data_IF_265334042973
#
_entry.id   IF_265334042973
#
_cell.length_a   1.000
_cell.length_b   1.000
_cell.length_c   1.000
_cell.angle_alpha   90.00
_cell.angle_beta   90.00
_cell.angle_gamma   90.00
#
_symmetry.space_group_name_H-M   'P 1'
#
loop_
_entity.id
_entity.type
_entity.pdbx_description
1 polymer ?
#
# COMPACT_ATOMS: atom_id res chain seq x y z
N UNK A 1 2.53 31.54 3.99
CA UNK A 1 3.62 30.27 4.31
C UNK A 1 4.93 30.03 3.62
N UNK A 2 5.96 29.36 4.23
CA UNK A 2 7.21 29.06 3.77
C UNK A 2 7.03 27.81 2.63
N UNK A 3 7.36 27.87 1.33
CA UNK A 3 7.44 26.82 0.46
C UNK A 3 8.11 25.60 1.27
N UNK A 4 7.60 24.30 1.23
CA UNK A 4 8.32 23.23 1.15
C UNK A 4 8.92 22.34 0.63
N UNK A 5 10.41 22.67 1.28
CA UNK A 5 11.88 22.16 0.36
C UNK A 5 12.22 20.49 0.97
N UNK A 6 11.93 19.97 -0.06
CA UNK A 6 11.94 18.09 0.14
C UNK A 6 13.87 17.75 0.53
N UNK A 7 14.38 17.03 0.85
CA UNK A 7 15.26 16.58 0.61
C UNK A 7 15.24 15.79 0.10
N UNK A 8 16.71 15.18 -0.96
CA UNK A 8 17.01 14.29 -1.73
C UNK A 8 17.60 12.65 -1.12
N UNK A 9 17.53 11.94 -1.57
CA UNK A 9 17.44 10.45 -0.93
C UNK A 9 18.91 10.27 -0.58
N UNK A 10 19.99 11.32 -1.86
CA UNK A 10 21.67 11.13 -1.69
C UNK A 10 21.99 12.38 -0.37
N UNK A 11 21.26 13.59 -0.50
CA UNK A 11 21.05 14.33 0.74
C UNK A 11 20.77 13.99 2.04
N UNK A 12 19.96 12.72 2.01
CA UNK A 12 19.65 11.90 3.53
C UNK A 12 20.63 11.16 3.85
N UNK A 13 21.47 10.51 2.80
CA UNK A 13 22.60 9.83 2.95
C UNK A 13 23.94 10.13 3.39
N UNK A 14 24.04 11.28 3.04
CA UNK A 14 25.18 12.05 3.40
C UNK A 14 24.98 12.86 4.78
N UNK A 15 23.68 12.72 4.92
CA UNK A 15 23.48 13.43 7.00
C UNK A 15 23.21 15.27 6.37
N UNK A 16 22.87 15.34 5.27
CA UNK A 16 22.28 17.15 5.13
C UNK A 16 20.87 17.36 5.08
N UNK A 17 20.62 17.18 6.31
CA UNK A 17 19.42 17.36 7.07
C UNK A 17 19.02 18.96 7.98
N UNK A 18 18.11 19.66 7.58
CA UNK A 18 17.66 20.26 8.71
C UNK A 18 17.68 19.47 10.33
N UNK A 19 18.20 20.30 11.02
CA UNK A 19 18.21 19.95 12.63
C UNK A 19 16.76 19.89 13.05
N UNK A 20 16.21 18.18 13.71
CA UNK A 20 15.48 18.93 14.42
C UNK A 20 13.45 18.16 12.67
N UNK A 21 14.48 18.25 12.00
CA UNK A 21 13.30 18.27 10.93
C UNK A 21 13.00 16.26 10.96
N UNK A 22 11.75 15.60 10.91
CA UNK A 22 11.56 14.11 10.60
C UNK A 22 11.89 13.85 9.12
N UNK A 23 12.47 13.10 8.38
CA UNK A 23 12.47 12.89 7.19
C UNK A 23 10.75 12.48 6.80
N UNK A 24 10.00 12.74 6.05
CA UNK A 24 9.02 12.83 5.71
C UNK A 24 8.85 11.29 4.20
N UNK A 25 8.12 10.56 4.59
CA UNK A 25 8.25 9.58 3.30
C UNK A 25 6.85 8.95 3.10
N UNK A 26 6.44 9.15 1.98
CA UNK A 26 5.10 8.69 1.55
C UNK A 26 4.79 7.15 0.78
N UNK A 27 4.24 6.22 1.70
CA UNK A 27 4.04 4.73 1.20
C UNK A 27 2.16 4.58 0.12
N UNK A 28 2.16 4.12 -0.30
CA UNK A 28 0.57 3.89 -1.04
C UNK A 28 0.45 2.89 -1.29
N UNK A 29 -0.88 2.66 -1.49
CA UNK A 29 -1.38 1.13 -2.03
C UNK A 29 -3.00 1.18 -1.82
N UNK A 30 -3.12 -0.21 -2.12
CA UNK A 30 -4.53 -0.69 -2.03
C UNK A 30 -4.48 -1.14 -0.44
N UNK A 31 -3.63 -1.51 -0.34
CA UNK A 31 -3.80 -2.46 1.13
C UNK A 31 -4.98 -3.13 1.69
N UNK A 32 -5.38 -3.76 0.46
CA UNK A 32 -6.51 -4.91 1.02
C UNK A 32 -6.02 -6.37 1.33
N UNK A 33 -6.85 -6.81 2.31
CA UNK A 33 -6.88 -8.03 3.42
C UNK A 33 -5.35 -7.58 3.70
N UNK A 34 -4.92 -6.84 4.58
CA UNK A 34 -4.12 -5.81 5.13
C UNK A 34 -3.22 -7.01 5.89
N UNK A 35 -2.34 -7.26 5.29
CA UNK A 35 -0.90 -8.47 6.27
C UNK A 35 0.03 -8.21 5.90
N UNK A 36 1.51 -9.41 6.34
CA UNK A 36 2.61 -9.09 6.80
C UNK A 36 3.49 -8.46 5.68
N UNK A 37 2.81 -8.99 4.34
CA UNK A 37 3.58 -8.20 3.56
C UNK A 37 3.72 -6.65 3.52
N UNK A 38 2.27 -6.00 3.38
CA UNK A 38 2.11 -4.34 3.97
C UNK A 38 2.88 -4.27 4.84
N UNK A 39 3.05 -5.02 5.74
CA UNK A 39 3.43 -4.44 7.36
C UNK A 39 5.04 -4.15 7.09
N UNK A 40 5.67 -5.37 6.30
CA UNK A 40 7.09 -5.55 5.89
C UNK A 40 7.48 -4.28 4.88
N UNK A 41 6.62 -4.00 4.08
CA UNK A 41 7.22 -3.20 3.18
C UNK A 41 7.19 -1.30 3.86
N UNK A 42 5.82 -1.47 5.04
CA UNK A 42 5.70 -0.25 5.78
C UNK A 42 6.85 0.20 7.07
N UNK A 43 7.47 -0.99 7.43
CA UNK A 43 8.29 -1.28 8.12
C UNK A 43 10.05 -0.84 7.97
N UNK A 44 10.58 -1.09 6.62
CA UNK A 44 10.70 -1.15 5.63
C UNK A 44 11.47 0.30 5.81
N UNK A 45 10.23 1.26 5.04
CA UNK A 45 10.12 2.97 4.72
C UNK A 45 10.48 3.29 6.33
N UNK A 46 9.75 3.28 7.50
CA UNK A 46 9.89 3.53 9.27
C UNK A 46 11.18 3.89 9.22
N UNK A 47 12.02 2.36 9.08
CA UNK A 47 12.91 2.07 9.23
C UNK A 47 14.31 2.51 8.38
N UNK A 48 14.32 2.95 7.10
CA UNK A 48 15.21 3.58 6.59
C UNK A 48 16.19 4.59 7.33
N UNK A 49 15.91 5.16 7.81
CA UNK A 49 16.82 6.32 8.44
C UNK A 49 16.29 6.56 9.57
N UNK A 50 17.22 7.40 10.29
CA UNK A 50 16.92 7.73 11.72
C UNK A 50 15.31 9.08 11.51
N UNK A 51 14.93 8.78 12.79
CA UNK A 51 13.82 9.97 12.79
C UNK A 51 12.99 10.22 11.36
N UNK A 52 12.58 9.06 10.71
CA UNK A 52 11.25 9.03 9.88
C UNK A 52 10.14 9.06 10.18
N UNK A 53 9.64 9.79 9.86
CA UNK A 53 8.08 9.93 10.18
C UNK A 53 6.84 9.39 8.54
N UNK A 54 6.47 8.71 9.22
CA UNK A 54 6.11 7.69 7.72
C UNK A 54 4.43 7.78 7.13
N UNK A 55 3.75 8.76 6.16
CA UNK A 55 2.63 9.19 5.91
C UNK A 55 2.23 7.93 4.70
N UNK A 56 1.36 7.54 4.80
CA UNK A 56 0.45 6.48 4.39
C UNK A 56 -0.48 6.53 3.52
N UNK A 57 -0.85 6.87 2.01
CA UNK A 57 -1.77 6.91 1.18
C UNK A 57 -2.92 5.73 0.91
N UNK A 58 -3.98 5.24 1.30
CA UNK A 58 -4.62 4.33 0.67
C UNK A 58 -5.95 4.59 -0.35
N UNK A 59 -5.57 3.92 -1.47
CA UNK A 59 -6.62 3.83 -2.51
C UNK A 59 -8.07 4.05 -2.40
N UNK A 60 -8.95 4.59 -3.03
CA UNK A 60 -10.49 4.61 -2.88
C UNK A 60 -10.55 3.44 -3.34
N UNK A 61 -11.99 2.60 -3.47
CA UNK A 61 -12.55 1.57 -3.68
C UNK A 61 -12.74 2.32 -5.30
N UNK A 62 -13.43 3.27 -5.65
CA UNK A 62 -13.45 3.75 -7.03
C UNK A 62 -12.18 3.54 -7.74
N UNK A 63 -11.26 4.44 -6.93
CA UNK A 63 -10.10 4.11 -8.01
C UNK A 63 -9.34 3.08 -8.05
N UNK A 64 -9.08 2.00 -7.42
CA UNK A 64 -8.95 0.67 -7.40
C UNK A 64 -9.67 0.26 -8.82
N UNK A 65 -11.25 0.17 -8.91
CA UNK A 65 -11.86 -0.59 -10.11
C UNK A 65 -11.95 -0.14 -11.01
N UNK A 66 -11.27 1.29 -10.91
CA UNK A 66 -11.23 2.25 -12.25
C UNK A 66 -9.72 2.20 -13.03
N UNK A 67 -8.86 2.17 -12.12
CA UNK A 67 -7.26 1.85 -12.63
C UNK A 67 -6.30 0.71 -12.67
N UNK A 68 -7.21 -0.46 -11.20
CA UNK A 68 -6.67 -1.81 -12.08
C UNK A 68 -7.33 -2.57 -11.95
N UNK A 69 -8.43 -2.51 -12.49
CA UNK A 69 -10.07 -3.15 -12.68
C UNK A 69 -10.38 -4.23 -11.62
N UNK A 70 -9.74 -3.97 -10.84
CA UNK A 70 -9.76 -5.52 -9.82
C UNK A 70 -10.88 -4.85 -8.81
N UNK A 71 -11.54 -5.38 -7.97
CA UNK A 71 -12.26 -4.76 -6.48
C UNK A 71 -11.39 -5.58 -5.45
N UNK A 72 -11.80 -4.48 -4.19
CA UNK A 72 -11.60 -4.47 -2.63
C UNK A 72 -12.22 -5.85 -2.59
N UNK A 73 -11.60 -6.56 -1.43
CA UNK A 73 -12.87 -7.11 -0.44
C UNK A 73 -12.77 -6.81 0.42
N UNK A 74 -12.55 -5.87 1.45
CA UNK A 74 -12.45 -4.85 2.32
C UNK A 74 -12.94 -3.36 1.69
N UNK A 75 -13.76 -2.80 2.44
CA UNK A 75 -13.88 -1.66 2.21
C UNK A 75 -12.82 -0.63 2.35
N UNK A 76 -12.81 0.21 1.86
CA UNK A 76 -11.54 1.72 2.10
C UNK A 76 -11.78 2.09 3.57
N UNK A 77 -12.90 2.14 4.37
CA UNK A 77 -12.72 2.29 5.84
C UNK A 77 -12.23 1.09 6.63
N UNK A 78 -12.62 0.02 6.33
CA UNK A 78 -11.87 -1.03 6.78
C UNK A 78 -10.32 -1.18 6.41
N UNK A 79 -9.80 -0.97 5.10
CA UNK A 79 -8.19 -0.62 5.01
C UNK A 79 -7.68 0.44 5.92
N UNK A 80 -8.72 1.51 5.00
CA UNK A 80 -7.47 2.92 6.28
C UNK A 80 -7.31 2.48 7.31
N UNK A 81 -8.39 1.77 8.02
CA UNK A 81 -8.32 1.51 9.78
C UNK A 81 -7.36 0.93 9.91
N UNK A 82 -6.71 0.01 9.12
CA UNK A 82 -6.22 -1.82 9.10
C UNK A 82 -4.23 -1.46 9.15
N UNK A 83 -4.30 0.00 8.18
CA UNK A 83 -3.10 1.21 8.09
C UNK A 83 -2.85 1.91 9.48
N UNK A 84 -3.78 2.57 9.65
CA UNK A 84 -4.05 3.57 10.90
C UNK A 84 -3.10 2.25 12.29
N UNK A 85 -3.70 1.38 12.40
CA UNK A 85 -3.21 0.47 13.68
C UNK A 85 -2.04 0.20 13.50
N UNK A 86 -1.01 0.20 12.24
CA UNK A 86 0.00 -0.58 11.99
C UNK A 86 1.17 0.42 12.68
N UNK A 87 1.35 -0.20 13.44
CA UNK A 87 3.18 0.31 14.66
C UNK A 87 3.88 1.01 13.76
N UNK A 88 4.08 1.03 12.60
CA UNK A 88 5.08 1.66 11.89
C UNK A 88 4.85 3.30 10.65
N UNK A 89 2.96 3.12 11.32
CA UNK A 89 2.58 4.74 10.42
C UNK A 89 2.26 5.56 11.48
N UNK A 90 2.85 6.55 11.05
CA UNK A 90 2.58 7.96 11.99
C UNK A 90 1.08 9.34 11.14
N UNK A 91 0.67 8.92 9.87
CA UNK A 91 -0.08 9.62 9.23
C UNK A 91 -0.84 8.42 7.88
N UNK A 92 -2.14 8.51 8.16
CA UNK A 92 -2.88 8.39 6.42
C UNK A 92 -3.41 9.12 6.33
N UNK A 93 -2.98 9.44 5.31
CA UNK A 93 -3.48 10.80 4.07
C UNK A 93 -4.66 10.31 3.33
N UNK A 94 -5.93 11.20 3.61
CA UNK A 94 -7.23 11.23 3.12
C UNK A 94 -7.38 11.43 1.76
N UNK A 95 -8.14 11.14 0.73
CA UNK A 95 -8.19 11.08 -0.62
C UNK A 95 -7.46 11.75 -1.81
N UNK A 96 -5.99 11.00 -1.38
CA UNK A 96 -4.98 10.66 -1.99
C UNK A 96 -5.58 10.35 -3.58
N UNK A 97 -5.17 11.31 -4.92
CA UNK A 97 -5.31 10.50 -5.98
C UNK A 97 -4.47 9.00 -6.40
N UNK A 98 -5.10 8.63 -6.75
CA UNK A 98 -4.36 7.26 -7.57
C UNK A 98 -3.18 7.22 -8.41
N UNK A 99 -2.69 8.31 -9.26
CA UNK A 99 -2.10 9.02 -9.75
C UNK A 99 -1.49 10.28 -9.30
N UNK A 100 -0.55 10.17 -8.70
CA UNK A 100 -0.19 11.46 -8.16
C UNK A 100 1.14 11.59 -8.46
N UNK A 101 0.84 13.43 -8.45
CA UNK A 101 2.74 14.29 -8.84
C UNK A 101 3.53 14.86 -8.09
N UNK A 102 4.68 15.63 -8.55
CA UNK A 102 5.09 15.56 -7.54
C UNK A 102 4.79 17.33 -6.34
N UNK A 103 3.98 17.96 -7.24
CA UNK A 103 3.02 19.22 -6.30
C UNK A 103 2.02 18.13 -5.18
N UNK A 104 1.62 17.21 -5.62
CA UNK A 104 0.54 16.13 -4.22
C UNK A 104 1.74 16.22 -3.73
N UNK A 105 2.92 15.49 -3.68
CA UNK A 105 4.10 15.36 -2.51
C UNK A 105 4.10 16.40 -1.94
N UNK A 106 4.86 17.36 -2.29
CA UNK A 106 5.43 18.24 -1.49
C UNK A 106 4.18 19.07 -1.19
N UNK A 107 3.15 18.84 -1.41
CA UNK A 107 1.81 19.84 -0.72
C UNK A 107 1.34 18.50 0.55
N UNK A 108 1.74 17.60 0.75
CA UNK A 108 1.58 16.92 1.85
C UNK A 108 3.27 16.71 2.68
N UNK A 109 3.91 17.41 2.29
CA UNK A 109 5.06 17.85 2.62
C UNK A 109 5.66 16.55 2.90
N UNK A 110 5.98 15.44 1.92
CA UNK A 110 6.86 14.08 1.79
C UNK A 110 8.24 14.47 1.08
N UNK A 111 9.20 13.60 1.61
CA UNK A 111 10.54 13.83 1.26
C UNK A 111 10.73 13.12 -0.04
N UNK A 112 10.45 11.92 0.61
CA UNK A 112 10.40 10.93 -0.26
C UNK A 112 9.04 9.79 -0.65
N UNK A 113 9.12 8.84 -1.84
CA UNK A 113 8.42 8.00 -1.74
C UNK A 113 9.14 6.82 -1.61
N UNK A 114 8.15 5.98 -1.22
CA UNK A 114 9.23 4.81 -1.11
C UNK A 114 7.73 3.72 -1.58
N UNK A 115 8.11 2.80 -2.67
CA UNK A 115 7.52 1.33 -2.87
C UNK A 115 8.68 0.34 -3.50
N UNK A 116 8.17 -0.93 -3.40
CA UNK A 116 9.12 -1.86 -4.71
C UNK A 116 9.87 -1.03 -6.08
N UNK A 117 10.66 -1.54 -6.34
CA UNK A 117 11.42 -1.23 -7.53
C UNK A 117 10.94 -1.58 -8.90
N UNK A 118 9.67 -2.41 -9.24
CA UNK A 118 8.86 -2.86 -10.19
C UNK A 118 8.48 -1.87 -10.71
N UNK A 119 8.37 -1.81 -11.98
CA UNK A 119 8.05 -0.51 -13.12
C UNK A 119 6.25 -0.41 -12.45
N UNK A 120 5.38 0.06 -12.33
CA UNK A 120 4.44 0.55 -11.95
C UNK A 120 3.33 1.01 -13.13
N UNK A 121 2.98 0.54 -13.83
CA UNK A 121 1.70 0.54 -14.83
C UNK A 121 0.72 -0.56 -14.57
N UNK A 122 -0.47 0.16 -14.63
CA UNK A 122 -2.24 -0.41 -13.95
C UNK A 122 -2.53 -1.26 -15.66
N UNK A 123 -2.04 -1.01 -16.72
CA UNK A 123 -2.72 -1.22 -17.93
C UNK A 123 -3.74 -1.00 -18.52
N UNK A 124 -4.11 0.39 -17.80
CA UNK A 124 -5.68 0.73 -17.87
C UNK A 124 -5.74 1.88 -19.01
N UNK A 125 -6.49 2.29 -19.44
CA UNK A 125 -7.06 2.82 -20.57
C UNK A 125 -6.41 4.63 -20.58
N UNK A 126 -6.26 4.51 -18.84
CA UNK A 126 -5.46 6.22 -18.30
C UNK A 126 -4.40 5.65 -17.71
N UNK A 127 -3.16 5.45 -18.33
CA UNK A 127 -1.52 5.24 -17.63
C UNK A 127 -1.15 6.86 -16.91
N UNK A 128 -1.09 6.59 -16.13
CA UNK A 128 -0.03 8.59 -15.58
C UNK A 128 1.31 7.68 -15.06
N UNK A 129 1.54 6.57 -16.16
CA UNK A 129 2.99 5.95 -15.77
C UNK A 129 3.63 7.02 -17.19
N UNK A 130 5.07 7.32 -16.82
CA UNK A 130 5.89 8.03 -17.87
C UNK A 130 6.69 6.59 -17.94
N UNK A 131 7.31 6.41 -19.61
CA UNK A 131 7.41 5.14 -20.12
C UNK A 131 7.33 3.97 -19.43
N UNK A 132 5.82 3.95 -19.18
CA UNK A 132 5.43 2.35 -18.56
C UNK A 132 6.26 2.17 -17.25
N UNK A 133 6.65 3.22 -16.29
CA UNK A 133 6.48 3.62 -14.89
C UNK A 133 5.86 4.45 -14.27
N UNK A 134 5.17 4.70 -13.33
CA UNK A 134 4.02 5.94 -12.51
C UNK A 134 5.21 6.12 -12.18
N UNK A 135 6.40 5.69 -10.76
CA UNK A 135 7.45 6.42 -10.22
C UNK A 135 8.46 6.88 -10.76
N UNK A 136 9.66 6.33 -12.18
CA UNK A 136 10.07 6.60 -12.87
C UNK A 136 10.13 8.61 -12.57
N UNK A 137 9.68 9.34 -12.55
CA UNK A 137 9.79 10.82 -12.11
C UNK A 137 9.99 11.24 -10.60
N UNK A 138 9.66 9.89 -9.98
CA UNK A 138 10.53 10.28 -8.80
C UNK A 138 11.74 9.67 -8.68
N UNK A 139 11.97 8.74 -8.77
CA UNK A 139 13.31 7.85 -9.15
C UNK A 139 14.72 9.02 -10.15
N UNK A 140 13.99 9.65 -10.97
CA UNK A 140 14.31 11.08 -11.53
C UNK A 140 14.97 12.25 -10.84
N UNK A 141 14.08 12.64 -9.58
CA UNK A 141 14.17 13.24 -8.67
C UNK A 141 15.09 13.31 -7.43
N UNK A 142 15.84 12.07 -7.30
CA UNK A 142 16.56 11.54 -6.23
C UNK A 142 15.03 11.77 -5.33
N UNK A 143 14.04 10.99 -4.98
CA UNK A 143 13.44 11.20 -4.42
C UNK A 143 12.13 9.78 -4.10
N UNK A 144 12.95 8.90 -4.51
CA UNK A 144 12.21 7.17 -4.76
C UNK A 144 13.09 6.28 -3.87
N UNK A 145 12.61 5.87 -2.66
CA UNK A 145 12.69 4.71 -1.58
C UNK A 145 12.79 3.25 -2.28
N UNK A 146 13.68 2.51 -2.20
CA UNK A 146 13.21 1.17 -2.78
C UNK A 146 12.89 0.33 -1.48
N UNK A 147 11.71 -0.19 -1.59
CA UNK A 147 11.39 -1.69 -0.75
C UNK A 147 11.53 -2.78 -1.44
N UNK A 148 11.35 -3.85 -0.77
CA UNK A 148 11.61 -5.34 -0.76
C UNK A 148 10.48 -6.29 -0.28
N UNK A 149 9.46 -6.39 -1.53
CA UNK A 149 8.29 -7.57 -1.29
C UNK A 149 7.99 -8.80 -0.34
N UNK A 150 7.63 -9.16 0.25
CA UNK A 150 7.81 -10.22 1.51
C UNK A 150 7.27 -11.23 0.00
N UNK A 151 8.16 -12.53 0.34
CA UNK A 151 7.59 -13.51 -0.58
C UNK A 151 6.65 -14.35 0.00
N UNK A 152 6.15 -15.04 -0.50
CA UNK A 152 4.93 -16.31 -0.04
C UNK A 152 3.56 -15.61 0.23
N UNK A 153 3.69 -13.76 0.09
CA UNK A 153 2.40 -13.97 0.54
C UNK A 153 1.79 -12.55 0.01
N UNK A 154 0.76 -12.60 -0.49
CA UNK A 154 -0.18 -11.05 -1.58
C UNK A 154 -1.69 -11.28 -0.92
N UNK A 155 -2.51 -10.15 -1.58
CA UNK A 155 -3.87 -10.63 -1.68
C UNK A 155 -4.06 -11.28 -2.29
N UNK A 156 -3.88 -11.79 -3.92
CA UNK A 156 -4.07 -12.79 -4.04
C UNK A 156 -3.93 -14.09 -3.68
N UNK A 157 -2.77 -14.39 -3.19
CA UNK A 157 -2.13 -15.70 -2.04
C UNK A 157 -3.30 -15.97 -1.05
N UNK A 158 -3.77 -14.98 -0.53
CA UNK A 158 -4.55 -15.51 0.66
C UNK A 158 -6.09 -15.93 0.26
N UNK A 159 -6.30 -14.71 -1.29
CA UNK A 159 -7.53 -15.48 -1.85
C UNK A 159 -7.50 -16.53 -1.89
N UNK A 160 -7.06 -16.79 -2.88
CA UNK A 160 -6.17 -18.36 -3.08
C UNK A 160 -6.30 -19.45 -1.93
N UNK A 161 -5.54 -18.91 -1.10
CA UNK A 161 -5.98 -19.78 0.24
C UNK A 161 -7.25 -20.17 0.73
N UNK A 162 -8.26 -19.16 0.77
CA UNK A 162 -9.80 -19.08 1.36
C UNK A 162 -10.40 -19.65 0.45
N UNK A 163 -10.24 -20.12 -1.44
CA UNK A 163 -11.13 -20.62 -2.40
C UNK A 163 -10.16 -22.09 -2.40
N UNK A 164 -9.55 -22.50 -1.70
CA UNK A 164 -8.96 -23.77 -2.18
C UNK A 164 -9.32 -24.66 -0.90
N UNK A 165 -9.62 -23.63 0.02
CA UNK A 165 -9.99 -24.26 1.40
C UNK A 165 -11.23 -24.63 1.23
N UNK A 166 -11.95 -23.44 1.31
CA UNK A 166 -13.56 -23.81 0.99
C UNK A 166 -13.92 -24.85 0.07
N UNK A 167 -13.38 -24.72 -1.47
CA UNK A 167 -13.62 -26.02 -2.39
C UNK A 167 -13.29 -27.24 -1.21
N UNK A 168 -12.48 -27.61 -0.61
CA UNK A 168 -11.86 -28.40 0.08
C UNK A 168 -13.11 -28.80 1.10
N UNK A 169 -13.52 -27.97 1.67
CA UNK A 169 -14.62 -27.90 2.86
C UNK A 169 -16.15 -28.51 2.71
N UNK A 170 -16.42 -28.18 1.33
CA UNK A 170 -17.74 -28.30 0.48
C UNK A 170 -17.94 -30.01 0.19
N UNK A 171 -16.07 -30.41 -0.49
CA UNK A 171 -16.18 -31.65 -0.75
C UNK A 171 -16.49 -32.76 0.23
N UNK A 172 -15.83 -32.11 1.18
CA UNK A 172 -15.78 -33.05 2.32
C UNK A 172 -17.25 -33.33 2.86
N UNK A 173 -17.83 -32.25 3.17
CA UNK A 173 -18.81 -32.31 3.41
C UNK A 173 -20.13 -33.01 2.35
N UNK A 174 -19.66 -32.74 1.32
CA UNK A 174 -20.99 -33.49 0.45
C UNK A 174 -20.59 -35.08 0.44
N UNK A 175 -19.32 -35.51 0.26
CA UNK A 175 -18.83 -36.95 1.12
C UNK A 175 -19.70 -37.80 2.15
N UNK A 176 -19.90 -36.78 3.14
CA UNK A 176 -20.39 -37.34 4.46
C UNK A 176 -22.19 -37.20 4.41
N UNK A 177 -22.77 -36.73 3.25
CA UNK A 177 -24.04 -36.50 3.08
C UNK A 177 -24.98 -35.32 3.80
N UNK A 178 -23.64 -34.23 3.80
CA UNK A 178 -24.45 -32.96 4.90
C UNK A 178 -24.27 -32.02 3.44
N UNK A 179 -25.63 -31.31 3.35
CA UNK A 179 -25.78 -30.03 2.56
C UNK A 179 -24.52 -29.01 2.70
N UNK A 180 -23.57 -28.16 2.47
CA UNK A 180 -22.99 -27.21 2.93
C UNK A 180 -24.13 -25.94 3.03
N UNK A 181 -23.57 -24.88 4.22
CA UNK A 181 -24.48 -24.16 4.26
C UNK A 181 -24.48 -22.76 3.00
N UNK A 182 -25.50 -22.63 2.34
CA UNK A 182 -25.60 -22.04 1.17
C UNK A 182 -25.19 -20.53 1.40
N UNK A 183 -25.06 -19.86 2.71
CA UNK A 183 -24.74 -18.40 2.70
C UNK A 183 -23.69 -17.90 3.58
N UNK A 184 -22.75 -16.99 3.96
CA UNK A 184 -21.72 -16.92 4.67
C UNK A 184 -22.32 -15.90 5.97
N UNK A 185 -23.69 -15.90 6.37
CA UNK A 185 -24.21 -15.14 7.07
C UNK A 185 -24.05 -16.04 8.83
N UNK A 186 -23.62 -16.97 8.27
CA UNK A 186 -23.40 -17.77 9.95
C UNK A 186 -22.04 -18.15 10.64
N UNK A 187 -20.80 -17.08 9.27
CA UNK A 187 -19.32 -17.19 9.89
C UNK A 187 -19.54 -16.37 11.70
N UNK A 188 -19.79 -16.83 12.77
CA UNK A 188 -19.83 -16.34 14.10
C UNK A 188 -18.33 -16.27 14.19
N UNK A 189 -17.62 -14.96 14.75
CA UNK A 189 -16.65 -14.61 15.29
C UNK A 189 -16.12 -15.63 16.31
N UNK A 190 -15.45 -16.28 15.49
CA UNK A 190 -14.40 -16.96 16.26
C UNK A 190 -13.36 -15.80 16.72
N UNK A 191 -13.12 -15.39 17.94
CA UNK A 191 -12.37 -15.14 18.65
C UNK A 191 -11.13 -15.89 19.41
#
# INVERSE_FOLDING_TARGET
MAEFVPITLTEIREGKRPAGRPIRILCEGTFDLFHIGHVEVLRQAKQAFPDVFLVVGVNTDEDVIKYKGGRTVMSFEERRRAVLECKYVDEVVENQPFYFNIHYVNKIQCDLVAHDDIPYNTGGTFSGAENGDFYLRFKRLDRFLTTQRTEGISTTNLIQRILNSHKEYVERNEKRGAIPPSSTNEIQMIV
#
